data_IF_261243574067
#
_entry.id   IF_261243574067
#
_cell.length_a   1.000
_cell.length_b   1.000
_cell.length_c   1.000
_cell.angle_alpha   90.00
_cell.angle_beta   90.00
_cell.angle_gamma   90.00
#
_symmetry.space_group_name_H-M   'P 1'
#
loop_
_entity.id
_entity.type
_entity.pdbx_description
1 polymer ?
#
# COMPACT_ATOMS: atom_id res chain seq x y z
N UNK A 1 32.17 48.54 -19.40
CA UNK A 1 30.78 49.06 -19.29
C UNK A 1 29.60 48.16 -20.32
N UNK A 2 29.03 47.20 -20.25
CA UNK A 2 27.82 46.78 -21.02
C UNK A 2 26.89 45.44 -20.31
N UNK A 3 26.58 45.93 -19.20
CA UNK A 3 25.66 44.44 -18.38
C UNK A 3 24.46 44.76 -19.18
N UNK A 4 24.31 43.50 -19.50
CA UNK A 4 23.10 43.06 -19.94
C UNK A 4 21.84 42.88 -19.08
N UNK A 5 20.73 43.32 -18.49
CA UNK A 5 19.79 42.68 -17.52
C UNK A 5 18.90 41.75 -18.18
N UNK A 6 18.62 40.69 -17.91
CA UNK A 6 17.87 39.82 -18.01
C UNK A 6 16.18 39.92 -17.17
N UNK A 7 14.85 40.08 -18.37
CA UNK A 7 14.02 40.24 -17.34
C UNK A 7 13.54 39.25 -16.35
N UNK A 8 13.07 39.94 -15.54
CA UNK A 8 12.29 38.82 -14.35
C UNK A 8 11.10 38.03 -14.60
N UNK A 9 11.01 37.17 -14.38
CA UNK A 9 9.85 35.94 -14.40
C UNK A 9 9.42 35.89 -13.28
N UNK A 10 7.46 36.93 -13.58
CA UNK A 10 6.89 36.63 -12.47
C UNK A 10 6.56 35.53 -12.16
N UNK A 11 6.22 35.02 -10.62
CA UNK A 11 5.51 33.97 -10.55
C UNK A 11 4.34 34.41 -9.67
N UNK A 12 2.99 33.35 -10.97
CA UNK A 12 1.96 33.61 -10.48
C UNK A 12 1.65 32.12 -8.84
N UNK A 13 1.15 33.01 -8.02
CA UNK A 13 0.61 32.29 -7.02
C UNK A 13 -0.36 31.34 -7.00
N UNK A 14 -0.15 30.18 -6.58
CA UNK A 14 -1.15 28.85 -6.91
C UNK A 14 -2.24 28.51 -6.01
N UNK A 15 -2.86 28.89 -6.52
CA UNK A 15 -4.43 28.62 -5.84
C UNK A 15 -4.65 27.55 -4.64
N UNK A 16 -4.80 28.16 -3.76
CA UNK A 16 -5.60 27.48 -2.32
C UNK A 16 -6.95 26.86 -2.56
N UNK A 17 -6.42 25.57 -3.00
CA UNK A 17 -8.20 24.56 -3.14
C UNK A 17 -8.55 25.16 -1.78
N UNK A 18 -9.94 25.62 -1.43
CA UNK A 18 -10.70 25.80 -0.34
C UNK A 18 -12.09 25.05 -0.22
N UNK A 19 -11.87 23.47 0.11
CA UNK A 19 -13.10 22.50 -0.46
C UNK A 19 -13.24 22.23 1.43
N UNK A 20 -13.62 23.05 2.64
CA UNK A 20 -14.13 22.36 3.88
C UNK A 20 -15.28 23.63 4.14
N UNK A 21 -16.52 23.69 3.36
CA UNK A 21 -17.64 24.38 4.53
C UNK A 21 -18.93 23.89 4.00
N UNK A 22 -19.16 23.14 4.12
CA UNK A 22 -20.31 22.26 4.25
C UNK A 22 -20.71 21.64 5.22
N UNK A 23 -21.00 21.94 6.57
CA UNK A 23 -21.19 21.62 7.79
C UNK A 23 -21.57 22.25 8.94
N UNK A 24 -22.26 23.43 7.75
CA UNK A 24 -23.59 24.38 9.35
C UNK A 24 -24.23 24.59 8.78
N UNK A 25 -25.46 23.93 8.77
CA UNK A 25 -26.97 24.16 9.12
C UNK A 25 -28.12 23.37 9.03
N UNK A 26 -28.20 22.61 10.41
CA UNK A 26 -29.50 21.90 11.12
C UNK A 26 -29.98 22.52 11.95
N UNK A 27 -30.48 23.28 12.74
CA UNK A 27 -30.99 23.76 13.92
C UNK A 27 -32.19 24.86 13.32
N UNK A 28 -33.37 24.46 14.18
CA UNK A 28 -34.49 25.25 14.58
C UNK A 28 -35.50 25.84 13.66
N UNK A 29 -36.32 24.77 13.90
CA UNK A 29 -37.73 25.58 13.68
C UNK A 29 -39.17 24.89 13.52
N UNK A 30 -39.92 24.67 14.18
CA UNK A 30 -41.06 25.01 13.85
C UNK A 30 -42.22 24.10 13.50
N UNK A 31 -42.74 23.44 14.95
CA UNK A 31 -44.48 22.76 14.90
C UNK A 31 -45.60 23.02 13.39
N UNK A 32 -45.87 21.81 13.18
CA UNK A 32 -47.03 21.63 12.64
C UNK A 32 -47.83 20.23 12.65
N UNK A 33 -48.72 19.98 13.46
CA UNK A 33 -49.66 18.79 13.26
C UNK A 33 -50.11 18.49 12.25
N UNK A 34 -50.31 16.88 11.87
CA UNK A 34 -51.10 16.16 11.39
C UNK A 34 -51.46 15.87 9.70
N UNK A 35 -50.53 14.97 9.14
CA UNK A 35 -51.62 14.00 8.50
C UNK A 35 -51.43 12.70 7.99
N UNK A 36 -51.95 11.72 8.57
CA UNK A 36 -51.74 10.63 8.22
C UNK A 36 -51.09 9.85 6.52
N UNK A 37 -50.34 8.98 6.56
CA UNK A 37 -50.03 8.11 5.40
C UNK A 37 -49.07 6.92 5.42
N UNK A 38 -49.59 5.65 5.68
CA UNK A 38 -48.95 4.44 5.74
C UNK A 38 -48.75 4.58 4.52
N UNK A 39 -47.27 4.15 3.75
CA UNK A 39 -46.46 3.18 3.26
C UNK A 39 -45.42 2.56 3.45
N UNK A 40 -45.00 1.36 3.95
CA UNK A 40 -43.94 0.38 3.84
C UNK A 40 -42.59 0.66 3.41
N UNK A 41 -41.68 0.77 3.75
CA UNK A 41 -40.45 0.84 3.05
C UNK A 41 -40.01 -0.09 2.06
N UNK A 42 -40.03 0.11 1.04
CA UNK A 42 -39.09 -0.22 0.19
C UNK A 42 -37.93 0.41 -0.30
N UNK A 43 -36.96 -0.43 0.44
CA UNK A 43 -35.33 -0.25 0.55
C UNK A 43 -34.82 -1.36 0.80
N UNK A 44 -35.10 -2.64 -0.57
CA UNK A 44 -33.45 -3.64 -0.48
C UNK A 44 -33.27 -4.29 0.52
N UNK A 45 -33.82 -4.82 1.02
CA UNK A 45 -33.40 -6.12 2.38
C UNK A 45 -31.95 -6.60 1.53
N UNK A 46 -30.96 -6.02 1.94
CA UNK A 46 -29.62 -7.13 1.66
C UNK A 46 -29.66 -8.24 1.96
N UNK A 47 -30.11 -9.64 1.66
CA UNK A 47 -30.80 -10.67 2.61
C UNK A 47 -29.98 -11.37 3.40
N UNK A 48 -29.46 -11.61 4.60
CA UNK A 48 -28.72 -11.97 5.50
C UNK A 48 -29.26 -13.27 5.37
N UNK A 49 -28.36 -14.14 4.72
CA UNK A 49 -28.55 -15.64 4.38
C UNK A 49 -27.95 -16.11 5.90
N UNK A 50 -29.28 -16.46 6.24
CA UNK A 50 -29.11 -16.97 8.20
C UNK A 50 -28.36 -18.18 7.75
N UNK A 51 -26.81 -19.02 8.25
CA UNK A 51 -26.62 -20.22 8.19
C UNK A 51 -27.58 -21.30 8.62
N UNK A 52 -28.87 -20.61 8.91
CA UNK A 52 -29.75 -22.26 9.34
C UNK A 52 -30.72 -22.13 8.06
N UNK A 53 -30.94 -21.16 7.31
CA UNK A 53 -31.28 -21.23 5.80
C UNK A 53 -30.72 -21.94 5.24
N UNK A 54 -29.17 -21.81 4.71
CA UNK A 54 -28.24 -22.59 4.70
C UNK A 54 -28.34 -24.39 4.42
N UNK A 55 -28.67 -24.62 5.82
CA UNK A 55 -28.48 -25.99 6.26
C UNK A 55 -29.76 -26.31 5.58
N UNK A 56 -31.16 -25.46 6.30
CA UNK A 56 -32.51 -25.92 5.67
C UNK A 56 -32.66 -26.16 4.01
N UNK A 57 -32.35 -25.66 3.87
CA UNK A 57 -32.17 -25.82 2.16
C UNK A 57 -31.23 -27.12 1.39
N UNK A 58 -30.32 -27.39 2.19
CA UNK A 58 -29.32 -28.42 1.66
C UNK A 58 -30.05 -29.69 2.06
N UNK A 59 -31.15 -29.51 2.84
CA UNK A 59 -31.59 -30.86 3.41
C UNK A 59 -32.90 -31.34 2.60
N UNK A 60 -33.29 -29.96 1.71
CA UNK A 60 -34.79 -30.04 0.94
C UNK A 60 -34.57 -30.33 -0.70
N UNK A 61 -33.58 -29.76 -1.29
CA UNK A 61 -32.45 -30.32 -2.72
C UNK A 61 -31.89 -31.53 -2.62
N UNK A 62 -32.35 -32.70 -2.93
CA UNK A 62 -31.57 -34.18 -2.71
C UNK A 62 -30.16 -33.75 -3.89
N UNK A 63 -29.74 -34.47 -4.41
CA UNK A 63 -28.15 -34.76 -4.93
C UNK A 63 -28.12 -33.41 -6.13
N UNK A 64 -29.31 -33.43 -6.70
CA UNK A 64 -29.47 -31.90 -7.68
C UNK A 64 -28.55 -30.95 -7.01
N UNK A 65 -29.41 -30.35 -5.52
CA UNK A 65 -28.58 -29.43 -5.05
C UNK A 65 -27.39 -28.82 -5.08
N UNK A 66 -26.30 -30.33 -4.63
CA UNK A 66 -25.22 -30.45 -4.33
C UNK A 66 -24.40 -29.68 -5.19
N UNK A 67 -25.35 -30.46 -6.59
CA UNK A 67 -23.84 -29.92 -7.93
C UNK A 67 -24.69 -28.95 -8.08
N UNK A 68 -25.03 -28.16 -8.07
CA UNK A 68 -25.52 -26.24 -8.78
C UNK A 68 -24.75 -25.96 -7.61
N UNK A 69 -25.07 -26.13 -6.07
CA UNK A 69 -24.32 -25.23 -5.12
C UNK A 69 -22.41 -25.19 -4.88
N UNK A 70 -22.62 -26.52 -5.42
CA UNK A 70 -20.80 -27.49 -5.78
C UNK A 70 -20.12 -26.32 -6.62
N UNK A 71 -20.91 -26.39 -7.77
CA UNK A 71 -20.14 -25.78 -9.35
C UNK A 71 -20.28 -24.57 -8.63
N UNK A 72 -21.28 -23.48 -8.32
CA UNK A 72 -21.40 -21.94 -7.95
C UNK A 72 -20.33 -21.39 -6.67
N UNK A 73 -20.39 -22.68 -5.98
CA UNK A 73 -19.56 -22.32 -4.36
C UNK A 73 -18.16 -22.37 -4.49
N UNK A 74 -17.67 -23.52 -5.71
CA UNK A 74 -16.77 -23.61 -5.85
C UNK A 74 -15.67 -22.28 -6.81
N UNK A 75 -16.85 -21.63 -7.70
CA UNK A 75 -16.66 -20.21 -8.41
C UNK A 75 -16.35 -19.52 -7.41
N UNK A 76 -17.48 -19.49 -6.85
CA UNK A 76 -17.44 -17.87 -5.74
C UNK A 76 -16.21 -18.24 -4.54
N UNK A 77 -16.29 -19.33 -4.21
CA UNK A 77 -14.75 -19.40 -3.10
C UNK A 77 -13.67 -19.27 -3.86
N UNK A 78 -13.66 -19.86 -5.20
CA UNK A 78 -12.74 -19.61 -5.55
C UNK A 78 -12.14 -17.65 -6.46
N UNK A 79 -13.45 -17.34 -6.40
CA UNK A 79 -13.46 -15.55 -6.32
C UNK A 79 -13.02 -14.74 -5.92
N UNK A 80 -13.47 -15.41 -4.24
CA UNK A 80 -13.36 -15.16 -2.24
C UNK A 80 -12.17 -15.38 -1.89
N UNK A 81 -11.20 -16.32 -2.55
CA UNK A 81 -10.00 -17.10 -2.06
C UNK A 81 -8.81 -15.47 -1.52
N UNK A 82 -8.60 -15.48 -0.25
CA UNK A 82 -7.46 -14.19 -0.45
C UNK A 82 -6.38 -14.84 -1.61
N UNK A 83 -5.50 -13.66 -1.36
CA UNK A 83 -4.15 -14.02 -2.73
C UNK A 83 -3.68 -15.03 -1.61
N UNK A 84 -2.67 -15.87 -2.22
CA UNK A 84 -1.80 -16.76 -2.16
C UNK A 84 -0.92 -16.11 -1.20
N UNK A 85 0.00 -16.68 0.62
CA UNK A 85 0.28 -16.40 1.05
C UNK A 85 1.71 -15.92 0.03
N UNK A 86 2.39 -14.88 0.30
CA UNK A 86 4.01 -15.17 -0.08
C UNK A 86 4.73 -16.15 0.50
N UNK A 87 5.58 -16.83 -0.54
CA UNK A 87 6.08 -18.18 -0.11
C UNK A 87 7.30 -17.46 0.82
N UNK A 88 7.63 -18.60 2.18
CA UNK A 88 8.64 -18.19 3.12
C UNK A 88 10.51 -18.56 2.27
N UNK A 89 10.13 -19.24 0.99
CA UNK A 89 11.26 -19.29 0.21
C UNK A 89 11.45 -17.36 -0.39
N UNK A 90 10.95 -16.30 -0.39
CA UNK A 90 11.22 -14.85 -0.45
C UNK A 90 11.80 -14.65 0.18
N UNK A 91 12.33 -15.02 1.53
CA UNK A 91 13.15 -14.42 2.29
C UNK A 91 14.67 -15.36 1.86
N UNK A 92 15.38 -14.30 1.25
CA UNK A 92 16.76 -14.68 1.45
C UNK A 92 17.30 -15.08 -0.36
N UNK A 93 15.85 -15.15 -1.08
CA UNK A 93 15.95 -14.89 -2.47
C UNK A 93 15.67 -12.98 -3.23
N UNK A 94 15.28 -12.28 -2.64
CA UNK A 94 15.11 -10.96 -2.77
C UNK A 94 16.79 -10.60 -3.07
N UNK A 95 16.88 -9.70 -3.53
CA UNK A 95 18.23 -8.76 -3.98
C UNK A 95 17.57 -6.99 -3.81
N UNK A 96 18.66 -6.44 -3.29
CA UNK A 96 18.06 -4.98 -3.39
C UNK A 96 19.79 -4.87 -5.05
N UNK A 97 19.33 -3.40 -5.82
CA UNK A 97 20.52 -3.30 -6.61
C UNK A 97 21.03 -2.41 -5.98
N UNK A 98 22.73 -2.62 -5.92
CA UNK A 98 23.76 -1.97 -5.84
C UNK A 98 23.89 -0.79 -6.50
N UNK A 99 23.58 -0.69 -7.76
CA UNK A 99 23.95 0.78 -8.88
C UNK A 99 22.31 1.50 -8.49
N UNK A 100 22.42 2.93 -8.23
CA UNK A 100 21.46 3.61 -8.32
C UNK A 100 21.94 5.00 -8.66
N UNK A 101 21.05 5.57 -8.27
CA UNK A 101 21.00 7.28 -8.03
C UNK A 101 21.10 7.64 -6.61
N UNK A 102 20.63 6.93 -6.25
CA UNK A 102 20.83 6.96 -4.43
C UNK A 102 21.29 5.79 -3.91
N UNK A 103 21.78 5.75 -2.50
CA UNK A 103 22.27 4.47 -1.82
C UNK A 103 21.22 3.54 -1.48
N UNK A 104 21.31 2.29 -1.81
CA UNK A 104 20.38 1.11 -1.18
C UNK A 104 20.74 1.95 0.71
N UNK A 105 19.21 1.39 1.20
CA UNK A 105 19.33 1.37 2.84
C UNK A 105 18.58 2.93 3.32
N UNK A 106 18.42 4.17 2.24
CA UNK A 106 17.83 4.87 2.61
C UNK A 106 16.12 4.85 2.40
N UNK A 107 15.63 4.37 0.96
CA UNK A 107 14.35 4.51 1.41
C UNK A 107 13.89 2.71 0.70
N UNK A 108 14.62 1.65 0.37
CA UNK A 108 14.94 0.68 0.71
C UNK A 108 13.94 0.15 1.96
N UNK A 109 12.80 -1.02 1.48
CA UNK A 109 12.04 -1.42 2.97
C UNK A 109 13.02 -1.98 4.59
N UNK A 110 12.60 -1.67 5.15
CA UNK A 110 13.21 -1.99 6.64
C UNK A 110 13.47 -3.80 6.21
N UNK A 111 15.19 -4.37 6.73
CA UNK A 111 15.07 -5.17 7.17
C UNK A 111 14.84 -5.80 8.58
N UNK A 112 15.32 -7.43 8.76
CA UNK A 112 14.90 -7.71 10.03
C UNK A 112 15.70 -7.50 11.00
N UNK A 113 17.27 -7.23 10.26
CA UNK A 113 18.79 -6.99 10.96
C UNK A 113 19.33 -5.87 10.65
N UNK A 114 20.31 -5.46 11.12
CA UNK A 114 20.88 -4.02 10.77
C UNK A 114 22.49 -3.51 11.48
N UNK A 115 23.69 -3.36 11.08
CA UNK A 115 24.84 -3.21 11.93
C UNK A 115 25.44 -2.36 11.34
N UNK A 116 25.80 -0.87 12.28
CA UNK A 116 26.49 0.32 12.31
C UNK A 116 27.44 0.04 12.58
N UNK A 117 28.09 0.95 12.09
CA UNK A 117 29.90 0.38 12.43
C UNK A 117 30.50 2.01 11.82
N UNK A 118 31.42 2.35 12.47
CA UNK A 118 32.23 3.48 11.82
C UNK A 118 33.96 3.22 12.74
N UNK A 119 34.83 4.08 11.47
CA UNK A 119 36.27 3.49 11.62
C UNK A 119 36.73 4.58 11.65
N UNK A 120 37.67 4.77 12.20
CA UNK A 120 38.56 6.15 12.02
C UNK A 120 40.20 5.51 10.89
N UNK A 121 40.29 6.97 10.52
CA UNK A 121 41.80 6.50 9.37
C UNK A 121 43.15 6.24 9.89
N UNK A 122 43.64 4.83 9.99
CA UNK A 122 45.02 4.75 9.95
C UNK A 122 46.01 6.08 10.04
N UNK A 123 46.93 6.67 11.47
CA UNK A 123 47.92 7.52 10.93
C UNK A 123 48.79 7.25 9.83
N UNK A 124 49.22 8.75 8.92
CA UNK A 124 49.75 8.38 7.58
C UNK A 124 48.71 7.76 6.58
N UNK A 125 47.95 7.79 6.74
CA UNK A 125 46.21 7.49 5.80
C UNK A 125 45.99 8.85 4.79
N UNK A 126 45.98 8.75 3.58
CA UNK A 126 45.43 9.85 3.02
C UNK A 126 44.20 9.86 2.04
N UNK A 127 43.97 10.43 1.21
CA UNK A 127 43.28 10.80 -0.13
C UNK A 127 43.49 9.16 -0.58
N UNK A 128 44.54 8.83 -0.98
CA UNK A 128 44.83 7.52 -1.90
C UNK A 128 44.70 6.65 -1.19
N UNK A 129 44.82 6.34 0.41
CA UNK A 129 44.42 5.05 0.88
C UNK A 129 42.74 4.81 1.14
N UNK A 130 42.21 5.81 1.59
CA UNK A 130 40.58 6.38 1.68
C UNK A 130 39.80 6.07 0.26
N UNK A 131 40.46 6.73 -1.06
CA UNK A 131 39.50 5.99 -2.50
C UNK A 131 40.09 4.99 -2.74
N UNK A 132 41.53 4.32 -2.51
CA UNK A 132 41.61 2.47 -2.53
C UNK A 132 40.87 1.70 -1.64
N UNK A 133 40.45 2.37 -0.25
CA UNK A 133 39.48 0.90 0.65
C UNK A 133 38.11 1.69 0.26
N UNK A 134 37.74 2.49 -0.14
CA UNK A 134 36.71 2.77 -0.60
C UNK A 134 35.82 2.06 -1.51
N UNK A 135 36.80 1.75 -2.95
CA UNK A 135 36.66 0.87 -4.31
C UNK A 135 36.94 -0.13 -3.82
N UNK A 136 37.42 -0.89 -3.03
CA UNK A 136 37.87 -2.08 -2.74
C UNK A 136 36.16 -2.33 -1.59
N UNK A 137 35.84 -1.54 -0.95
CA UNK A 137 34.64 -2.12 -0.29
C UNK A 137 33.24 -1.95 -1.02
N UNK A 138 33.05 -1.31 -2.17
CA UNK A 138 32.31 -1.16 -3.05
C UNK A 138 32.22 -2.26 -3.90
N UNK A 139 33.34 -2.63 -4.31
CA UNK A 139 33.38 -3.83 -4.90
C UNK A 139 32.37 -4.56 -4.45
N UNK A 140 33.00 -5.23 -3.04
CA UNK A 140 32.77 -6.41 -2.04
C UNK A 140 31.15 -6.10 -1.46
N UNK A 141 31.15 -4.82 -1.82
CA UNK A 141 29.31 -4.58 -1.26
C UNK A 141 28.58 -5.14 -2.52
N UNK A 142 29.04 -4.89 -3.91
CA UNK A 142 28.32 -5.33 -4.95
C UNK A 142 28.23 -6.73 -5.35
N UNK A 143 29.48 -7.30 -4.45
CA UNK A 143 29.20 -8.92 -4.60
C UNK A 143 28.03 -9.48 -3.69
N UNK A 144 28.26 -8.77 -2.22
CA UNK A 144 27.68 -9.32 -1.35
C UNK A 144 25.86 -9.07 -1.40
N UNK A 145 26.01 -8.14 -2.15
CA UNK A 145 24.37 -7.77 -2.23
C UNK A 145 23.71 -8.46 -3.49
N UNK A 146 24.73 -9.06 -4.44
CA UNK A 146 23.91 -10.10 -5.16
C UNK A 146 24.21 -11.36 -5.12
N UNK A 147 24.80 -11.98 -3.63
CA UNK A 147 24.26 -13.10 -3.33
C UNK A 147 26.05 -13.73 -3.69
N UNK A 148 26.99 -13.10 -4.00
CA UNK A 148 28.69 -13.34 -4.11
C UNK A 148 29.57 -13.14 -3.06
N UNK A 149 30.53 -14.37 -3.12
CA UNK A 149 31.75 -14.06 -2.20
C UNK A 149 32.38 -12.48 -2.51
#
# INVERSE_FOLDING_TARGET
>A
MSETTRPGRDIQPGQKNNQNSQNDKNDLSGDRRHATTEHDDGRAAAARISRRRLLGTAGAAGATGLVLGAAGGASVYAATRPEAPTALSTVGSDSVPFHGTHQAGITTPLQACGHLIAFDLAPGSGRKEAAALLRRWSASARAMTAGRP
#
